data_IF_340306223113
#
_entry.id   IF_340306223113
#
_cell.length_a   1.000
_cell.length_b   1.000
_cell.length_c   1.000
_cell.angle_alpha   90.00
_cell.angle_beta   90.00
_cell.angle_gamma   90.00
#
_symmetry.space_group_name_H-M   'P 1'
#
loop_
_entity.id
_entity.type
_entity.pdbx_description
1 polymer ?
#
# COMPACT_ATOMS: atom_id res chain seq x y z
N UNK A 1 -14.38 47.05 -36.29
CA UNK A 1 -13.49 45.81 -36.78
C UNK A 1 -12.35 46.06 -35.66
N UNK A 2 -12.52 45.65 -34.24
CA UNK A 2 -11.61 45.67 -33.10
C UNK A 2 -12.01 44.87 -32.13
N UNK A 3 -13.09 43.54 -32.18
CA UNK A 3 -13.87 42.93 -31.08
C UNK A 3 -12.95 41.70 -31.78
N UNK A 4 -12.52 41.18 -32.75
CA UNK A 4 -12.17 39.96 -33.54
C UNK A 4 -10.57 39.57 -33.15
N UNK A 5 -9.89 40.67 -32.78
CA UNK A 5 -8.47 40.89 -32.61
C UNK A 5 -8.51 40.30 -31.13
N UNK A 6 -8.90 40.91 -30.55
CA UNK A 6 -9.13 40.20 -28.72
C UNK A 6 -9.31 38.68 -28.46
N UNK A 7 -10.16 37.75 -29.34
CA UNK A 7 -10.92 36.68 -29.29
C UNK A 7 -9.48 35.59 -29.90
N UNK A 8 -8.81 36.20 -30.51
CA UNK A 8 -7.46 35.35 -31.14
C UNK A 8 -6.40 35.04 -30.06
N UNK A 9 -6.42 35.96 -29.02
CA UNK A 9 -5.13 35.77 -28.32
C UNK A 9 -5.55 35.18 -27.26
N UNK A 10 -6.55 34.78 -26.53
CA UNK A 10 -7.20 33.82 -25.83
C UNK A 10 -6.85 32.10 -26.21
N UNK A 11 -6.84 31.86 -27.57
CA UNK A 11 -6.72 30.74 -27.72
C UNK A 11 -5.00 30.43 -28.08
N UNK A 12 -4.10 31.16 -28.03
CA UNK A 12 -2.84 31.01 -28.21
C UNK A 12 -2.01 30.70 -27.00
N UNK A 13 -2.41 31.37 -25.54
CA UNK A 13 -2.12 31.02 -24.09
C UNK A 13 -2.58 29.62 -23.48
N UNK A 14 -3.43 28.73 -24.19
CA UNK A 14 -3.45 27.41 -23.40
C UNK A 14 -2.64 26.29 -24.28
N UNK A 15 -1.70 26.58 -25.02
CA UNK A 15 -0.79 25.34 -25.34
C UNK A 15 -0.14 24.76 -24.07
N UNK A 16 -0.12 25.80 -22.97
CA UNK A 16 0.66 25.12 -22.04
C UNK A 16 -0.32 25.37 -20.48
N UNK A 17 -1.35 24.34 -20.85
CA UNK A 17 -2.24 24.49 -19.96
C UNK A 17 -2.17 22.69 -19.66
N UNK A 18 -2.13 22.44 -18.53
CA UNK A 18 -2.27 20.95 -17.67
C UNK A 18 -1.42 19.70 -18.45
N UNK A 19 0.12 19.67 -17.72
CA UNK A 19 0.49 18.07 -17.38
C UNK A 19 -0.06 18.32 -15.83
N UNK A 20 -0.86 18.12 -15.47
CA UNK A 20 -0.85 17.65 -13.99
C UNK A 20 -0.45 16.11 -13.94
N UNK A 21 0.90 15.55 -13.94
CA UNK A 21 1.41 14.45 -13.43
C UNK A 21 0.38 14.39 -12.16
N UNK A 22 -1.18 13.95 -11.86
CA UNK A 22 -1.14 13.10 -10.83
C UNK A 22 -1.09 12.14 -10.51
N UNK A 23 0.21 12.82 -9.65
CA UNK A 23 0.81 11.73 -8.95
C UNK A 23 -0.48 11.49 -7.97
N UNK A 24 -1.28 10.02 -8.17
CA UNK A 24 -1.78 10.01 -7.11
C UNK A 24 -1.33 9.37 -6.14
N UNK A 25 -1.54 9.30 -4.98
CA UNK A 25 -0.75 8.82 -3.81
C UNK A 25 -0.89 7.36 -4.08
N UNK A 26 0.07 6.43 -4.84
CA UNK A 26 0.02 5.39 -4.74
C UNK A 26 -0.02 4.66 -3.50
N UNK A 27 -1.63 4.25 -2.75
CA UNK A 27 -1.95 3.63 -1.68
C UNK A 27 -1.96 1.94 -2.59
N UNK A 28 -0.61 1.88 -2.20
CA UNK A 28 0.32 0.32 -2.30
C UNK A 28 -0.21 -0.02 -1.02
N UNK A 29 -1.70 -0.60 -1.09
CA UNK A 29 -2.02 -1.76 0.03
C UNK A 29 -1.43 -2.46 0.62
N UNK A 30 -0.80 -2.34 1.51
CA UNK A 30 -0.43 -3.19 1.82
C UNK A 30 -0.06 -4.81 1.38
N UNK A 31 0.68 -5.44 0.57
CA UNK A 31 0.70 -6.56 -0.40
C UNK A 31 1.56 -7.68 0.31
N UNK A 32 1.43 -8.01 1.72
CA UNK A 32 2.41 -9.23 2.50
C UNK A 32 0.99 -10.26 2.63
N UNK A 33 1.53 -10.91 2.75
CA UNK A 33 0.43 -13.06 3.03
C UNK A 33 0.68 -13.22 4.54
N UNK A 34 -0.54 -13.88 4.73
CA UNK A 34 -1.41 -14.13 6.37
C UNK A 34 -1.35 -15.59 6.52
N UNK A 35 -0.89 -16.73 7.06
CA UNK A 35 -0.98 -17.67 6.61
C UNK A 35 -2.11 -18.06 7.28
N UNK A 36 -2.91 -17.32 7.97
CA UNK A 36 -4.32 -17.46 8.82
C UNK A 36 -4.17 -18.20 10.00
N UNK A 37 -3.01 -19.05 10.40
CA UNK A 37 -2.73 -19.67 11.80
C UNK A 37 -3.52 -18.93 12.77
N UNK A 38 -3.98 -20.14 13.62
CA UNK A 38 -4.81 -19.56 14.94
C UNK A 38 -4.14 -19.11 16.30
N UNK A 39 -5.09 -18.01 16.43
CA UNK A 39 -4.56 -17.43 17.26
C UNK A 39 -5.77 -16.84 18.58
N UNK A 40 -5.21 -16.73 19.71
CA UNK A 40 -6.32 -16.34 20.66
C UNK A 40 -6.57 -14.96 21.26
N UNK A 41 -5.18 -14.34 20.68
CA UNK A 41 -4.79 -12.41 21.22
C UNK A 41 -3.66 -12.29 20.01
N UNK A 42 -3.13 -10.90 20.08
CA UNK A 42 -2.45 -10.24 19.26
C UNK A 42 -1.26 -11.02 19.39
N UNK A 43 -0.58 -11.39 20.83
CA UNK A 43 0.81 -11.99 21.10
C UNK A 43 1.04 -13.25 20.55
N UNK A 44 -0.21 -13.93 20.04
CA UNK A 44 0.27 -15.65 19.26
C UNK A 44 0.43 -14.94 17.84
N UNK A 45 0.76 -13.97 17.31
CA UNK A 45 0.93 -13.58 16.14
C UNK A 45 2.14 -13.05 15.80
N UNK A 46 3.03 -13.20 14.76
CA UNK A 46 4.32 -12.76 15.00
C UNK A 46 4.44 -12.40 12.90
N UNK A 47 5.15 -11.09 12.82
CA UNK A 47 5.36 -10.47 11.27
C UNK A 47 6.97 -11.74 11.42
N UNK A 48 6.47 -12.79 10.08
CA UNK A 48 7.56 -13.26 9.29
C UNK A 48 8.08 -12.74 8.05
N UNK A 49 8.99 -13.91 7.73
CA UNK A 49 9.66 -13.14 5.97
C UNK A 49 10.60 -12.57 6.07
N UNK A 50 11.42 -12.54 5.23
CA UNK A 50 13.42 -11.98 5.34
C UNK A 50 12.68 -10.97 5.19
N UNK A 51 11.54 -9.76 4.77
CA UNK A 51 11.27 -8.59 4.33
C UNK A 51 9.99 -8.48 5.26
N UNK A 52 9.65 -9.22 6.32
CA UNK A 52 8.89 -8.95 7.15
C UNK A 52 7.13 -8.84 6.44
N UNK A 53 7.24 -9.71 5.53
CA UNK A 53 6.05 -9.97 4.94
C UNK A 53 4.74 -10.73 5.15
N UNK A 54 5.56 -11.34 5.86
CA UNK A 54 4.57 -12.76 6.40
C UNK A 54 3.65 -12.24 7.89
N UNK A 55 2.61 -12.52 7.91
CA UNK A 55 1.52 -12.86 9.29
C UNK A 55 1.14 -14.05 9.38
N UNK A 56 2.06 -14.97 10.30
CA UNK A 56 1.77 -16.00 11.04
C UNK A 56 1.28 -16.24 12.22
N UNK A 57 1.31 -17.43 12.87
CA UNK A 57 0.93 -17.64 14.67
C UNK A 57 2.41 -18.20 14.80
N UNK A 58 2.74 -17.93 16.33
CA UNK A 58 3.79 -18.12 16.69
C UNK A 58 3.85 -20.04 16.88
N UNK A 59 2.94 -20.66 16.54
CA UNK A 59 3.10 -22.33 16.55
C UNK A 59 3.45 -22.75 14.89
N UNK A 60 3.49 -21.87 14.23
CA UNK A 60 3.67 -22.53 12.73
C UNK A 60 5.64 -22.19 12.57
N UNK A 61 5.89 -23.15 12.26
CA UNK A 61 7.42 -23.32 11.79
C UNK A 61 7.60 -21.61 11.17
N UNK A 62 8.73 -21.12 11.06
CA UNK A 62 9.53 -19.86 10.45
C UNK A 62 9.32 -20.54 8.31
N UNK A 63 8.63 -19.07 8.13
CA UNK A 63 8.26 -18.70 6.41
C UNK A 63 9.80 -18.77 6.50
N UNK A 64 10.43 -19.01 5.17
CA UNK A 64 11.79 -18.02 4.61
C UNK A 64 11.25 -17.74 3.48
N UNK A 65 10.85 -16.66 3.04
CA UNK A 65 10.78 -16.00 2.24
C UNK A 65 12.26 -15.68 0.94
N UNK A 66 11.99 -15.10 -0.11
CA UNK A 66 12.96 -14.78 -0.76
C UNK A 66 13.48 -13.39 0.19
N UNK A 67 14.54 -12.53 0.37
CA UNK A 67 14.87 -11.19 0.80
C UNK A 67 14.46 -9.87 -0.52
N UNK A 68 13.66 -10.44 -0.75
CA UNK A 68 13.78 -9.04 -2.10
C UNK A 68 12.74 -8.28 -1.59
N UNK A 69 12.51 -6.65 -1.28
CA UNK A 69 12.34 -5.90 -1.23
C UNK A 69 10.99 -5.36 -2.09
N UNK A 70 9.84 -5.23 -1.77
CA UNK A 70 8.99 -4.22 -2.50
C UNK A 70 8.21 -3.62 -1.82
N UNK A 71 7.92 -2.06 -2.17
CA UNK A 71 7.72 -0.89 -1.70
C UNK A 71 6.01 -0.85 -1.42
N UNK A 72 5.47 -1.83 -1.27
CA UNK A 72 4.19 -2.23 -0.77
C UNK A 72 4.63 -3.57 0.51
N UNK A 73 5.20 -3.45 1.02
CA UNK A 73 5.67 -3.96 2.59
C UNK A 73 5.79 -3.30 3.44
N UNK A 74 6.12 -1.92 3.19
CA UNK A 74 5.57 -0.51 4.39
C UNK A 74 4.55 -0.97 5.12
N UNK A 75 4.65 -0.94 6.50
CA UNK A 75 3.89 -0.88 6.84
C UNK A 75 3.14 0.07 7.40
N UNK A 76 2.56 0.79 6.70
CA UNK A 76 1.83 1.86 6.92
C UNK A 76 0.24 2.00 7.46
N UNK A 77 0.37 1.90 8.80
CA UNK A 77 -1.07 1.73 9.44
C UNK A 77 -1.93 0.17 9.38
N UNK A 78 -1.11 -0.66 9.29
CA UNK A 78 -1.50 -2.35 9.20
C UNK A 78 -0.28 -2.93 10.20
N UNK A 79 -1.08 -3.70 11.12
CA UNK A 79 -0.05 -4.52 12.46
C UNK A 79 -0.68 -6.35 11.90
N UNK A 80 0.24 -7.01 12.22
CA UNK A 80 -0.27 -8.74 12.17
C UNK A 80 -0.23 -8.84 13.54
N UNK A 81 -2.13 -9.07 13.49
CA UNK A 81 -2.57 -9.15 14.75
C UNK A 81 -3.82 -10.31 14.56
N UNK A 82 -4.22 -10.96 16.01
CA UNK A 82 -5.19 -11.78 15.45
C UNK A 82 -6.54 -11.10 15.57
N UNK A 83 -7.00 -11.54 14.41
CA UNK A 83 -8.75 -11.68 13.50
C UNK A 83 -9.46 -12.36 13.49
N UNK A 84 -10.26 -12.35 14.11
CA UNK A 84 -11.50 -13.86 13.77
C UNK A 84 -10.64 -14.83 14.25
N UNK A 85 -10.22 -15.49 15.19
CA UNK A 85 -8.78 -15.81 15.95
C UNK A 85 -8.01 -16.42 14.93
N UNK A 86 -7.95 -15.72 14.00
CA UNK A 86 -6.70 -16.27 12.89
C UNK A 86 -5.60 -14.70 12.85
N UNK A 87 -4.00 -15.18 12.14
CA UNK A 87 -3.00 -14.17 12.73
C UNK A 87 -3.27 -13.86 11.12
N UNK A 88 -3.56 -12.23 11.03
CA UNK A 88 -4.06 -11.94 9.81
C UNK A 88 -3.26 -10.04 9.82
N UNK A 89 -2.99 -9.71 8.80
CA UNK A 89 -2.46 -8.01 8.18
C UNK A 89 -3.79 -7.47 8.47
N UNK A 90 -4.17 -6.09 9.34
CA UNK A 90 -5.60 -5.82 9.59
C UNK A 90 -4.75 -4.08 10.02
N UNK A 91 -5.30 -3.18 9.51
CA UNK A 91 -5.33 -1.48 10.26
C UNK A 91 -5.23 -1.73 11.76
N UNK A 92 -4.40 -0.92 11.90
CA UNK A 92 -4.13 -0.28 13.13
C UNK A 92 -5.57 0.33 13.94
#
# INVERSE_FOLDING_TARGET
MKKVLFLAVFLLLSACAQEIAVETPINTEFCGTSTQGACENDNDCVTDGCSGQVCRTVNEEAVFTTCEWLDCYEKNGIECKCVDNKCSWDSI
#
